data_IF_809964171814
#
_entry.id   IF_809964171814
#
_cell.length_a   1.000
_cell.length_b   1.000
_cell.length_c   1.000
_cell.angle_alpha   90.00
_cell.angle_beta   90.00
_cell.angle_gamma   90.00
#
_symmetry.space_group_name_H-M   'P 1'
#
loop_
_entity.id
_entity.type
_entity.pdbx_description
1 polymer ?
#
# COMPACT_ATOMS: atom_id res chain seq x y z
N UNK A 1 -9.02 7.27 -27.01
CA UNK A 1 -8.76 6.34 -25.53
C UNK A 1 -8.43 7.19 -24.25
N UNK A 2 -9.31 7.25 -23.41
CA UNK A 2 -8.63 7.88 -22.19
C UNK A 2 -7.79 6.52 -21.49
N UNK A 3 -6.66 6.69 -21.08
CA UNK A 3 -5.43 5.74 -20.29
C UNK A 3 -5.82 5.58 -19.16
N UNK A 4 -6.54 4.65 -18.90
CA UNK A 4 -6.91 4.45 -17.20
C UNK A 4 -5.37 3.90 -16.23
N UNK A 5 -4.98 4.96 -15.32
CA UNK A 5 -3.91 4.73 -14.41
C UNK A 5 -4.60 4.48 -13.38
N UNK A 6 -4.17 3.27 -12.97
CA UNK A 6 -4.63 2.53 -11.71
C UNK A 6 -4.00 2.99 -10.56
N UNK A 7 -4.01 2.21 -9.39
CA UNK A 7 -3.67 2.82 -7.89
C UNK A 7 -2.25 3.26 -8.03
N UNK A 8 -1.92 4.30 -7.31
CA UNK A 8 -0.45 4.86 -7.39
C UNK A 8 0.57 4.31 -5.55
N UNK A 9 1.14 4.36 -4.96
CA UNK A 9 1.95 4.18 -3.91
C UNK A 9 3.28 5.22 -4.65
N UNK A 10 3.75 6.22 -3.43
CA UNK A 10 5.02 6.96 -3.68
C UNK A 10 5.64 6.80 -2.01
N UNK A 11 6.90 6.61 -2.58
CA UNK A 11 7.92 6.62 -1.31
C UNK A 11 8.92 7.72 -1.58
N UNK A 12 9.68 9.02 -0.99
CA UNK A 12 10.18 10.05 -1.55
C UNK A 12 10.61 10.59 -0.26
N UNK A 13 11.36 11.45 -0.56
CA UNK A 13 12.31 12.52 -0.07
C UNK A 13 12.41 13.85 -1.25
N UNK A 14 12.12 15.05 -0.29
CA UNK A 14 12.12 16.16 -0.27
C UNK A 14 12.24 16.88 0.26
N UNK A 15 12.97 18.19 0.72
CA UNK A 15 13.25 18.99 1.24
C UNK A 15 13.90 18.63 2.73
N UNK A 16 14.76 17.32 2.73
CA UNK A 16 15.17 16.67 3.89
C UNK A 16 14.15 15.99 4.40
N UNK A 17 13.15 16.08 4.40
CA UNK A 17 12.33 15.39 4.37
C UNK A 17 11.77 14.05 4.14
N UNK A 18 11.80 12.61 4.55
CA UNK A 18 10.66 11.19 3.79
C UNK A 18 9.09 11.78 3.91
N UNK A 19 8.36 10.86 2.82
CA UNK A 19 6.99 11.38 2.37
C UNK A 19 6.82 9.89 2.03
N UNK A 20 5.38 9.92 2.42
CA UNK A 20 4.65 8.44 1.20
C UNK A 20 3.08 9.35 0.79
N UNK A 21 3.22 8.87 -0.14
CA UNK A 21 1.90 9.31 -0.87
C UNK A 21 0.66 8.17 -1.49
N UNK A 22 -0.31 8.31 -1.51
CA UNK A 22 -1.59 6.98 -2.21
C UNK A 22 -2.17 8.35 -2.95
N UNK A 23 -2.31 7.67 -4.35
CA UNK A 23 -3.55 8.27 -5.17
C UNK A 23 -4.50 6.63 -5.42
N UNK A 24 -5.47 7.08 -4.83
CA UNK A 24 -6.48 5.77 -4.91
C UNK A 24 -7.31 6.32 -6.60
N UNK A 25 -7.60 5.17 -7.25
CA UNK A 25 -8.44 5.04 -8.33
C UNK A 25 -8.98 3.85 -8.73
N UNK A 26 -10.27 3.91 -9.10
CA UNK A 26 -10.86 2.73 -8.88
C UNK A 26 -11.88 2.96 -9.91
N UNK A 27 -12.00 1.77 -10.82
CA UNK A 27 -13.41 1.54 -12.48
C UNK A 27 -14.81 1.80 -11.45
N UNK A 28 -14.59 0.26 -10.73
CA UNK A 28 -16.01 0.40 -9.75
C UNK A 28 -16.48 1.03 -8.99
N UNK A 29 -15.32 1.88 -8.00
CA UNK A 29 -15.75 2.70 -7.23
C UNK A 29 -15.26 3.93 -7.11
N UNK A 30 -15.59 4.94 -7.99
CA UNK A 30 -14.56 6.07 -8.80
C UNK A 30 -14.72 7.25 -6.96
N UNK A 31 -15.64 7.41 -6.59
CA UNK A 31 -15.82 8.46 -5.63
C UNK A 31 -15.55 7.65 -4.22
N UNK A 32 -14.16 8.09 -3.78
CA UNK A 32 -13.61 8.56 -2.84
C UNK A 32 -13.10 9.47 -1.93
N UNK A 33 -12.86 9.73 -0.81
CA UNK A 33 -12.07 10.69 0.14
C UNK A 33 -11.11 10.01 0.69
N UNK A 34 -10.36 11.14 1.34
CA UNK A 34 -9.38 10.33 2.59
C UNK A 34 -9.55 10.77 3.74
N UNK A 35 -9.86 10.49 4.64
CA UNK A 35 -10.20 10.57 6.07
C UNK A 35 -9.02 10.80 7.11
N UNK A 36 -8.55 11.78 7.50
CA UNK A 36 -7.12 11.59 7.94
C UNK A 36 -7.23 11.69 9.62
N UNK A 37 -6.79 10.81 10.67
CA UNK A 37 -6.28 10.18 11.79
C UNK A 37 -4.88 10.22 12.19
N UNK A 38 -5.00 10.38 13.61
CA UNK A 38 -3.47 10.85 14.16
C UNK A 38 -2.68 10.20 13.18
N UNK A 39 -2.16 8.47 13.38
CA UNK A 39 -1.32 8.07 12.74
C UNK A 39 -2.11 7.56 11.53
N UNK A 40 -2.92 7.57 10.63
CA UNK A 40 -3.36 6.94 9.92
C UNK A 40 -4.30 8.08 9.10
N UNK A 41 -4.41 7.59 7.59
CA UNK A 41 -4.59 7.93 6.33
C UNK A 41 -5.65 7.03 5.82
N UNK A 42 -7.18 7.14 5.84
CA UNK A 42 -8.08 5.94 5.64
C UNK A 42 -9.05 6.26 4.48
N UNK A 43 -8.81 5.54 3.01
CA UNK A 43 -9.69 5.65 2.19
C UNK A 43 -11.12 5.07 2.38
N UNK A 44 -12.14 5.91 2.02
CA UNK A 44 -13.43 5.91 2.38
C UNK A 44 -14.28 6.29 1.02
N UNK A 45 -16.23 5.50 1.30
CA UNK A 45 -16.35 5.86 -0.27
C UNK A 45 -17.05 6.96 0.19
N UNK A 46 -17.67 8.07 -0.64
CA UNK A 46 -18.10 9.32 -0.91
C UNK A 46 -19.77 8.28 -0.12
N UNK A 47 -20.18 7.72 -0.77
CA UNK A 47 -21.54 7.19 -0.27
C UNK A 47 -21.28 6.29 0.31
N UNK A 48 -22.30 6.07 1.55
CA UNK A 48 -21.97 4.83 2.76
C UNK A 48 -22.56 4.01 2.18
N UNK A 49 -23.97 3.79 1.34
CA UNK A 49 -24.12 2.43 0.68
C UNK A 49 -23.12 1.79 -0.43
N UNK A 50 -22.01 2.60 -0.45
CA UNK A 50 -21.03 1.34 -1.64
C UNK A 50 -20.40 0.49 -0.17
N UNK A 51 -20.06 0.47 0.64
CA UNK A 51 -19.47 -0.34 2.10
C UNK A 51 -20.54 -1.23 1.93
N UNK A 52 -21.52 -1.13 2.11
CA UNK A 52 -22.44 -2.64 2.25
C UNK A 52 -22.48 -3.88 0.79
N UNK A 53 -22.26 -2.66 -0.67
CA UNK A 53 -22.18 -3.56 -1.60
C UNK A 53 -20.35 -4.17 -1.27
N UNK A 54 -19.75 -3.51 -0.92
CA UNK A 54 -18.15 -3.84 -1.48
C UNK A 54 -17.23 -3.77 0.23
N UNK A 55 -17.07 -3.86 1.43
CA UNK A 55 -16.45 -3.76 2.75
C UNK A 55 -15.03 -3.06 2.60
N UNK A 56 -14.26 -4.13 1.32
CA UNK A 56 -13.03 -3.59 1.30
C UNK A 56 -12.59 -2.51 0.50
N UNK A 57 -13.55 -1.93 0.30
CA UNK A 57 -13.08 -0.47 -0.62
C UNK A 57 -12.74 0.45 0.89
N UNK A 58 -12.97 0.33 2.11
CA UNK A 58 -12.90 1.37 2.73
C UNK A 58 -11.33 0.61 3.70
N UNK A 59 -10.27 1.17 3.80
CA UNK A 59 -8.57 0.74 4.58
C UNK A 59 -7.88 2.05 4.60
N UNK A 60 -7.08 1.63 5.88
CA UNK A 60 -6.30 2.31 5.87
C UNK A 60 -5.61 2.58 5.12
N UNK A 61 -4.76 3.39 4.14
CA UNK A 61 -3.84 3.51 3.17
C UNK A 61 -2.37 4.09 3.30
N UNK A 62 -2.33 5.03 4.88
CA UNK A 62 -1.07 4.88 5.03
C UNK A 62 -1.42 4.78 6.74
N UNK A 63 -0.32 4.40 7.05
CA UNK A 63 -0.22 4.30 8.67
C UNK A 63 1.19 4.15 8.86
N UNK A 64 1.67 5.06 10.51
CA UNK A 64 2.77 5.62 10.79
C UNK A 64 3.18 4.68 12.10
N UNK A 65 4.04 3.64 11.88
CA UNK A 65 4.43 2.67 12.88
C UNK A 65 5.70 3.47 13.57
N UNK A 66 6.18 3.79 14.67
CA UNK A 66 7.00 4.58 15.19
C UNK A 66 7.87 5.72 14.39
N UNK A 67 8.84 5.05 13.70
CA UNK A 67 9.50 6.54 12.70
C UNK A 67 9.58 5.90 11.29
N UNK A 68 8.34 4.76 10.81
CA UNK A 68 8.22 4.37 9.99
C UNK A 68 6.53 4.60 9.18
N UNK A 69 6.87 5.70 8.22
CA UNK A 69 5.58 5.45 7.12
C UNK A 69 5.01 4.10 6.57
N UNK A 70 4.24 4.17 6.61
CA UNK A 70 3.51 2.92 5.54
C UNK A 70 2.47 3.07 4.64
N UNK A 71 2.63 2.99 3.45
CA UNK A 71 1.31 3.03 2.23
C UNK A 71 1.38 1.86 1.46
N UNK A 72 0.11 1.45 1.21
CA UNK A 72 -0.68 0.92 0.42
C UNK A 72 -1.54 0.80 -0.75
N UNK A 73 -2.07 0.16 -1.03
CA UNK A 73 -3.48 0.22 -1.79
C UNK A 73 -4.43 -0.95 -1.53
N UNK A 74 -4.48 -1.04 -0.45
CA UNK A 74 -5.34 -2.08 0.03
C UNK A 74 -5.22 -2.23 1.77
N UNK A 75 -5.88 -2.99 2.62
CA UNK A 75 -6.03 -3.70 3.95
C UNK A 75 -4.72 -4.37 4.56
N UNK A 76 -3.79 -4.33 3.38
CA UNK A 76 -2.27 -5.18 4.05
C UNK A 76 -1.36 -4.09 4.74
N UNK A 77 -1.97 -2.35 4.35
CA UNK A 77 -1.02 -1.77 5.06
C UNK A 77 -0.95 -2.07 7.00
N UNK A 78 -2.19 -2.48 7.29
CA UNK A 78 -2.40 -2.80 8.55
C UNK A 78 -1.11 -3.86 9.10
N UNK A 79 -1.70 -4.73 8.54
CA UNK A 79 -0.70 -5.89 8.68
C UNK A 79 1.16 -5.54 8.39
N UNK A 80 1.27 -4.56 7.44
CA UNK A 80 2.79 -3.91 7.68
C UNK A 80 3.14 -3.66 8.75
N UNK A 81 1.89 -2.48 9.56
CA UNK A 81 2.46 -1.63 10.15
C UNK A 81 2.45 -2.30 11.43
N UNK A 82 1.59 -3.22 11.60
CA UNK A 82 1.22 -4.19 13.12
C UNK A 82 2.97 -5.22 13.16
N UNK A 83 3.62 -5.89 12.26
CA UNK A 83 4.64 -6.51 12.11
C UNK A 83 5.88 -5.33 12.25
N UNK A 84 5.98 -4.18 12.02
CA UNK A 84 6.57 -3.50 12.33
C UNK A 84 6.51 -2.69 14.09
N UNK A 85 5.36 -2.54 14.09
CA UNK A 85 5.28 -2.38 15.75
C UNK A 85 5.88 -3.43 16.43
N UNK A 86 6.01 -4.98 16.41
CA UNK A 86 6.35 -5.96 16.56
C UNK A 86 7.54 -6.57 16.47
N UNK A 87 8.47 -5.03 15.90
CA UNK A 87 9.68 -5.28 16.04
C UNK A 87 10.40 -5.77 14.80
N UNK A 88 9.79 -6.07 13.96
CA UNK A 88 10.20 -6.41 12.15
C UNK A 88 10.48 -5.73 11.65
N UNK A 89 11.74 -5.78 10.34
CA UNK A 89 12.17 -4.53 10.11
C UNK A 89 10.78 -4.48 8.37
N UNK A 90 11.08 -2.30 8.05
CA UNK A 90 10.50 -2.78 7.36
C UNK A 90 10.02 -3.87 6.00
N UNK A 91 11.38 -3.99 5.57
CA UNK A 91 11.68 -4.91 4.52
C UNK A 91 10.92 -6.09 4.50
N UNK A 92 11.29 -6.75 5.70
CA UNK A 92 10.44 -8.38 6.03
C UNK A 92 9.17 -7.86 5.96
N UNK A 93 8.68 -6.99 6.85
CA UNK A 93 7.61 -6.97 7.30
C UNK A 93 6.58 -7.02 5.75
N UNK A 94 7.25 -5.72 4.75
CA UNK A 94 6.38 -5.82 3.44
C UNK A 94 6.21 -7.33 2.88
N UNK A 95 7.63 -7.60 2.70
CA UNK A 95 8.00 -9.05 2.01
C UNK A 95 6.95 -9.90 2.51
N UNK A 96 6.99 -10.35 3.78
CA UNK A 96 5.81 -11.29 4.49
C UNK A 96 4.31 -10.85 4.25
N UNK A 97 3.97 -9.58 4.16
CA UNK A 97 2.97 -9.58 4.16
C UNK A 97 2.59 -9.32 2.64
N UNK A 98 3.05 -9.38 1.55
CA UNK A 98 2.72 -9.40 0.12
C UNK A 98 3.03 -10.68 -0.25
N UNK A 99 3.83 -11.77 0.30
CA UNK A 99 3.30 -13.01 0.35
C UNK A 99 2.53 -13.55 0.71
N UNK A 100 1.93 -13.60 1.76
CA UNK A 100 0.41 -13.81 2.53
C UNK A 100 -0.38 -13.29 1.46
N UNK A 101 -0.88 -11.82 1.36
CA UNK A 101 -1.84 -11.62 0.53
C UNK A 101 -2.17 -11.49 -1.09
N UNK A 102 -0.62 -11.78 -1.44
CA UNK A 102 -0.54 -11.80 -3.05
C UNK A 102 -1.20 -10.93 -3.99
N UNK A 103 -2.12 -11.22 -4.63
CA UNK A 103 -2.68 -10.31 -5.84
C UNK A 103 -4.38 -10.35 -5.23
N UNK A 104 -4.98 -9.16 -5.43
CA UNK A 104 -6.60 -9.07 -4.99
C UNK A 104 -7.64 -9.99 -5.66
N UNK A 105 -7.94 -10.54 -5.25
CA UNK A 105 -8.68 -11.43 -5.42
C UNK A 105 -10.22 -10.63 -5.99
N UNK A 106 -9.78 -10.02 -7.47
CA UNK A 106 -10.98 -9.40 -8.41
C UNK A 106 -10.63 -9.71 -9.55
N UNK A 107 -11.52 -9.20 -10.51
CA UNK A 107 -11.66 -9.96 -11.66
C UNK A 107 -10.41 -9.64 -12.87
N UNK A 108 -9.85 -8.80 -12.00
CA UNK A 108 -8.66 -7.80 -12.77
C UNK A 108 -7.64 -8.33 -11.81
N UNK A 109 -7.32 -8.98 -11.43
CA UNK A 109 -5.79 -9.57 -10.56
C UNK A 109 -4.89 -8.59 -10.23
N UNK A 110 -5.91 -7.80 -9.14
CA UNK A 110 -4.79 -5.95 -9.36
C UNK A 110 -3.81 -6.57 -8.24
N UNK A 111 -2.08 -6.32 -8.50
CA UNK A 111 -1.25 -6.36 -7.41
C UNK A 111 -1.71 -5.48 -6.34
N UNK A 112 -0.97 -6.09 -5.38
CA UNK A 112 -1.05 -4.61 -3.93
C UNK A 112 0.28 -4.61 -4.02
N UNK A 113 0.23 -3.68 -4.10
CA UNK A 113 2.15 -2.23 -3.54
C UNK A 113 1.74 -1.93 -2.63
N UNK A 114 2.56 -1.85 -2.43
CA UNK A 114 3.53 -1.31 -0.71
C UNK A 114 4.30 -0.69 -0.89
N UNK A 115 4.91 0.63 -0.19
CA UNK A 115 5.98 1.05 0.25
C UNK A 115 6.12 1.99 1.99
N UNK A 116 7.01 2.01 1.74
CA UNK A 116 7.49 2.53 3.09
C UNK A 116 8.78 3.43 3.12
N UNK A 117 8.65 4.55 4.07
CA UNK A 117 9.83 5.15 4.37
C UNK A 117 10.45 5.58 5.85
N UNK A 118 11.75 5.48 6.09
CA UNK A 118 12.25 5.00 7.49
C UNK A 118 13.45 6.33 7.21
N UNK A 119 13.70 7.24 8.18
CA UNK A 119 14.64 7.88 7.95
C UNK A 119 15.20 8.86 6.18
N UNK A 120 16.63 8.15 5.56
CA UNK A 120 16.74 8.11 4.67
C UNK A 120 16.41 6.76 3.38
N UNK A 121 15.95 6.09 4.06
CA UNK A 121 15.71 4.70 3.79
C UNK A 121 14.29 5.13 2.92
N UNK A 122 13.80 4.26 1.76
CA UNK A 122 12.43 3.77 1.56
C UNK A 122 12.27 2.18 1.10
N UNK A 123 11.62 1.67 1.07
CA UNK A 123 11.29 0.07 0.43
C UNK A 123 9.84 0.68 -0.70
N UNK A 124 9.85 -0.35 -1.59
CA UNK A 124 8.76 -0.37 -2.74
C UNK A 124 8.88 -1.93 -3.02
N UNK A 125 7.28 -2.55 -2.57
CA UNK A 125 7.07 -3.78 -2.91
C UNK A 125 5.68 -4.06 -3.67
N UNK A 126 5.48 -4.86 -4.57
CA UNK A 126 4.82 -5.60 -5.01
C UNK A 126 5.25 -7.38 -5.45
N UNK A 127 4.09 -7.93 -5.10
CA UNK A 127 4.28 -9.87 -5.50
C UNK A 127 4.41 -9.92 -7.31
N UNK A 128 5.10 -10.45 -7.47
CA UNK A 128 5.52 -11.10 -8.81
C UNK A 128 4.07 -11.79 -9.14
N UNK A 129 4.09 -11.92 -10.53
CA UNK A 129 3.39 -12.81 -11.35
C UNK A 129 4.24 -14.30 -10.89
N UNK A 130 3.78 -15.25 -10.64
CA UNK A 130 4.33 -16.64 -10.81
C UNK A 130 3.69 -17.40 -11.93
N UNK A 131 4.58 -17.17 -13.17
CA UNK A 131 4.23 -18.07 -14.49
C UNK A 131 5.45 -18.74 -14.15
N UNK A 132 4.80 -20.20 -13.31
CA UNK A 132 5.70 -21.57 -13.38
C UNK A 132 7.23 -21.38 -13.04
N UNK A 133 7.55 -21.14 -12.09
CA UNK A 133 9.18 -20.49 -11.67
C UNK A 133 8.95 -19.72 -10.45
N UNK A 134 9.87 -20.09 -9.38
CA UNK A 134 10.13 -19.23 -8.25
C UNK A 134 11.22 -17.86 -8.78
N UNK A 135 10.31 -16.66 -8.98
CA UNK A 135 11.05 -15.56 -9.20
C UNK A 135 11.06 -14.92 -8.04
N UNK A 136 11.76 -14.75 -7.31
CA UNK A 136 12.09 -14.00 -6.05
C UNK A 136 11.73 -12.39 -6.26
N UNK A 137 11.04 -11.81 -5.63
CA UNK A 137 10.44 -10.57 -5.66
C UNK A 137 11.24 -9.66 -5.77
N UNK A 138 11.57 -8.62 -6.72
CA UNK A 138 12.77 -8.16 -7.18
C UNK A 138 12.47 -6.72 -6.14
N UNK A 139 13.19 -6.48 -5.08
CA UNK A 139 13.25 -5.02 -4.43
C UNK A 139 14.22 -4.21 -4.36
N UNK A 140 13.40 -3.18 -5.06
CA UNK A 140 13.98 -1.88 -4.98
C UNK A 140 14.92 -1.43 -4.11
N UNK A 141 16.03 -1.51 -3.93
CA UNK A 141 17.16 -0.96 -2.79
C UNK A 141 17.38 0.22 -3.55
N UNK A 142 16.90 1.64 -3.76
CA UNK A 142 17.69 2.91 -3.86
C UNK A 142 18.82 2.98 -2.80
N UNK A 143 20.05 3.08 -2.89
CA UNK A 143 21.15 3.38 -2.58
C UNK A 143 21.14 4.95 -2.37
N UNK A 144 21.94 5.57 -1.07
CA UNK A 144 22.07 6.91 -0.57
C UNK A 144 22.63 7.93 -1.92
#
# INVERSE_FOLDING_TARGET
>A
MKMYVGRIVVAGRAQGRSFVAYRVSSRSFPNRRAEVHDKSITVMPLDPADLARNPYISYNCIRVADDVAVVTNGTHTDMITERIEDGQSPGDAMALSLLAYGHERDELDTPRIAGAVRGNRAWLGSPGRTSSGCSSSGWMRTRP
#
